data_IF_820726517389
#
_entry.id   IF_820726517389
#
_cell.length_a   1.000
_cell.length_b   1.000
_cell.length_c   1.000
_cell.angle_alpha   90.00
_cell.angle_beta   90.00
_cell.angle_gamma   90.00
#
_symmetry.space_group_name_H-M   'P 1'
#
loop_
_entity.id
_entity.type
_entity.pdbx_description
1 polymer ?
#
# COMPACT_ATOMS: atom_id res chain seq x y z
N UNK A 1 -22.20 10.54 2.06
CA UNK A 1 -21.37 9.34 3.07
C UNK A 1 -20.65 8.80 1.77
N UNK A 2 -19.62 8.72 2.02
CA UNK A 2 -18.69 7.94 0.56
C UNK A 2 -18.54 6.33 1.27
N UNK A 3 -18.59 5.27 0.68
CA UNK A 3 -18.48 4.07 1.07
C UNK A 3 -16.75 3.66 1.08
N UNK A 4 -16.91 2.92 2.21
CA UNK A 4 -15.44 2.13 2.37
C UNK A 4 -15.88 0.93 2.15
N UNK A 5 -15.34 0.45 0.91
CA UNK A 5 -15.46 -1.20 0.22
C UNK A 5 -14.60 -2.08 1.04
N UNK A 6 -13.49 -2.07 1.19
CA UNK A 6 -12.32 -2.62 2.23
C UNK A 6 -11.44 -2.56 2.97
N UNK A 7 -10.52 -3.26 3.12
CA UNK A 7 -9.00 -3.34 3.67
C UNK A 7 -8.69 -3.79 2.46
N UNK A 8 -7.84 -3.13 1.88
CA UNK A 8 -7.14 -3.85 0.60
C UNK A 8 -6.17 -4.41 1.13
N UNK A 9 -4.85 -3.92 2.10
CA UNK A 9 -4.13 -4.31 2.39
C UNK A 9 -3.33 -4.34 3.77
N UNK A 10 -2.51 -5.11 4.33
CA UNK A 10 -1.75 -4.54 5.79
C UNK A 10 -0.26 -4.54 5.14
N UNK A 11 0.55 -2.91 4.80
CA UNK A 11 1.92 -2.82 4.85
C UNK A 11 2.52 -2.87 5.96
N UNK A 12 4.02 -3.85 5.96
CA UNK A 12 4.80 -4.29 6.90
C UNK A 12 6.30 -3.82 6.71
N UNK A 13 6.92 -3.14 7.24
CA UNK A 13 8.20 -2.98 6.64
C UNK A 13 9.36 -3.73 7.52
N UNK A 14 9.71 -4.34 6.41
CA UNK A 14 10.90 -4.96 6.62
C UNK A 14 12.12 -5.12 6.38
N UNK A 15 13.39 -5.06 7.02
CA UNK A 15 14.68 -4.97 6.45
C UNK A 15 14.96 -5.71 5.21
N UNK A 16 14.97 -6.67 4.70
CA UNK A 16 15.27 -7.79 4.31
C UNK A 16 13.43 -8.76 3.58
N UNK A 17 13.19 -8.25 2.35
CA UNK A 17 12.72 -8.82 1.47
C UNK A 17 12.22 -10.20 1.74
N UNK A 18 13.18 -10.79 1.05
CA UNK A 18 13.16 -11.77 0.86
C UNK A 18 13.33 -12.81 2.51
N UNK A 19 13.71 -12.58 3.06
CA UNK A 19 13.91 -13.18 4.59
C UNK A 19 12.03 -13.16 4.77
N UNK A 20 11.83 -12.04 4.97
CA UNK A 20 10.43 -11.59 5.23
C UNK A 20 8.92 -12.46 4.63
N UNK A 21 9.27 -12.95 2.88
CA UNK A 21 8.32 -14.07 2.80
C UNK A 21 8.86 -15.48 2.88
N UNK A 22 9.78 -15.65 3.29
CA UNK A 22 10.38 -17.10 3.55
C UNK A 22 9.71 -17.28 5.12
N UNK A 23 9.78 -16.09 5.91
CA UNK A 23 9.59 -16.13 7.20
C UNK A 23 8.33 -16.25 7.48
N UNK A 24 6.74 -15.50 6.56
CA UNK A 24 5.34 -15.24 5.92
C UNK A 24 4.88 -16.70 5.62
N UNK A 25 5.66 -17.16 4.63
CA UNK A 25 5.57 -18.56 3.81
C UNK A 25 5.56 -20.00 4.80
N UNK A 26 6.40 -19.53 5.65
CA UNK A 26 6.50 -20.81 6.76
C UNK A 26 5.82 -20.43 7.99
N UNK A 27 5.54 -19.49 8.75
CA UNK A 27 4.58 -19.38 9.58
C UNK A 27 3.42 -18.88 9.61
N UNK A 28 3.04 -18.88 8.40
CA UNK A 28 1.11 -18.64 7.83
C UNK A 28 0.64 -18.77 6.79
N UNK A 29 1.66 -19.67 6.12
CA UNK A 29 1.37 -20.29 4.86
C UNK A 29 0.94 -19.10 3.62
N UNK A 30 1.94 -18.23 3.88
CA UNK A 30 1.68 -17.21 2.97
C UNK A 30 1.92 -17.37 1.17
N UNK A 31 0.82 -16.89 0.74
CA UNK A 31 1.22 -17.20 -0.78
C UNK A 31 2.14 -16.00 -1.94
N UNK A 32 3.31 -16.24 -2.18
CA UNK A 32 4.09 -15.01 -2.90
C UNK A 32 3.17 -14.79 -4.30
N UNK A 33 2.64 -14.16 -4.19
CA UNK A 33 1.58 -13.28 -5.38
C UNK A 33 2.47 -12.91 -6.31
N UNK A 34 3.39 -11.50 -5.75
CA UNK A 34 4.15 -10.56 -6.73
C UNK A 34 5.30 -10.26 -5.81
N UNK A 35 6.27 -9.68 -6.50
CA UNK A 35 7.49 -8.92 -5.64
C UNK A 35 7.61 -7.80 -7.14
N UNK A 36 7.95 -6.97 -6.73
CA UNK A 36 8.45 -5.50 -7.72
C UNK A 36 9.05 -4.41 -7.21
N UNK A 37 9.57 -3.67 -7.82
CA UNK A 37 10.13 -2.40 -7.38
C UNK A 37 9.32 -1.46 -7.72
N UNK A 38 9.01 -0.34 -6.97
CA UNK A 38 8.02 0.49 -7.19
C UNK A 38 8.92 2.23 -6.77
N UNK A 39 8.69 2.99 -7.02
CA UNK A 39 8.58 4.19 -6.57
C UNK A 39 7.24 4.78 -6.43
N UNK A 40 7.36 5.07 -4.94
CA UNK A 40 6.12 5.77 -4.19
C UNK A 40 6.88 7.40 -3.91
N UNK A 41 6.08 8.22 -4.05
CA UNK A 41 6.43 9.26 -2.97
C UNK A 41 7.76 10.02 -3.63
N UNK A 42 8.43 9.53 -4.82
CA UNK A 42 9.83 9.61 -5.25
C UNK A 42 11.03 8.96 -4.21
N UNK A 43 10.31 8.07 -4.03
CA UNK A 43 11.23 6.61 -3.18
C UNK A 43 11.08 5.70 -3.85
N UNK A 44 12.30 4.83 -4.30
CA UNK A 44 12.22 3.56 -4.80
C UNK A 44 12.17 2.70 -3.39
N UNK A 45 10.98 1.73 -3.96
CA UNK A 45 11.11 0.64 -2.71
C UNK A 45 10.91 -0.47 -3.39
N UNK A 46 11.23 -1.62 -2.94
CA UNK A 46 10.55 -3.25 -2.87
C UNK A 46 9.54 -3.45 -1.92
N UNK A 47 8.75 -3.91 -3.13
CA UNK A 47 7.52 -4.37 -2.36
C UNK A 47 6.72 -6.38 -2.67
N UNK A 48 6.94 -7.10 -1.68
CA UNK A 48 6.30 -8.19 -2.06
C UNK A 48 5.19 -8.33 -1.31
N UNK A 49 4.22 -8.90 -2.15
CA UNK A 49 2.70 -8.93 -2.44
C UNK A 49 2.50 -10.52 -1.84
N UNK A 50 1.68 -10.43 -0.36
CA UNK A 50 1.80 -11.93 -0.04
C UNK A 50 -0.06 -12.32 0.12
N UNK A 51 -0.76 -13.08 -0.40
CA UNK A 51 -1.59 -13.50 -0.33
C UNK A 51 -1.70 -14.45 1.21
N UNK A 52 -2.61 -14.03 2.15
CA UNK A 52 -3.10 -14.60 3.24
C UNK A 52 -4.43 -15.07 3.65
N UNK A 53 -5.20 -15.89 3.12
CA UNK A 53 -6.84 -16.06 3.08
C UNK A 53 -6.88 -15.34 2.28
N UNK A 54 -8.19 -14.56 2.74
CA UNK A 54 -8.61 -13.39 1.62
C UNK A 54 -7.87 -12.25 1.71
N UNK A 55 -7.17 -12.14 2.51
CA UNK A 55 -6.04 -11.03 2.77
C UNK A 55 -4.57 -10.81 1.90
N UNK A 56 -4.68 -9.17 1.96
CA UNK A 56 -3.03 -9.44 1.38
C UNK A 56 -2.10 -8.47 2.71
N UNK A 57 -1.16 -8.96 2.40
CA UNK A 57 0.13 -8.37 3.11
C UNK A 57 0.77 -8.18 2.36
N UNK A 58 1.68 -6.90 2.48
CA UNK A 58 2.75 -6.24 1.80
C UNK A 58 3.60 -6.20 2.19
N UNK A 59 5.29 -6.55 2.12
CA UNK A 59 6.27 -6.51 3.08
C UNK A 59 6.75 -5.38 2.03
N UNK A 60 7.17 -4.29 2.28
CA UNK A 60 7.97 -2.70 1.96
C UNK A 60 9.03 -2.96 2.41
N UNK A 61 10.10 -3.15 1.71
CA UNK A 61 11.88 -2.68 1.87
C UNK A 61 11.96 -1.82 1.41
N UNK A 62 13.02 -0.86 1.77
CA UNK A 62 13.97 0.05 1.66
C UNK A 62 14.65 -0.31 0.42
N UNK A 63 14.80 0.15 -0.48
CA UNK A 63 16.04 0.30 -1.85
C UNK A 63 16.70 1.54 -1.52
N UNK A 64 16.23 2.93 -0.93
CA UNK A 64 17.13 3.89 -0.74
C UNK A 64 17.41 3.74 0.70
N UNK A 65 18.53 4.38 0.82
CA UNK A 65 18.91 4.52 2.84
C UNK A 65 18.30 5.32 3.67
N UNK A 66 18.28 6.49 2.20
CA UNK A 66 17.22 7.94 2.99
C UNK A 66 16.03 7.67 2.61
N UNK A 67 15.43 6.95 1.91
CA UNK A 67 13.85 6.41 1.75
C UNK A 67 12.82 6.69 2.84
N UNK A 68 12.14 6.75 2.64
CA UNK A 68 10.65 6.55 3.98
C UNK A 68 10.58 5.41 4.34
N UNK A 69 10.37 4.23 3.99
CA UNK A 69 10.82 2.76 4.57
C UNK A 69 12.13 2.61 5.03
N UNK A 70 13.53 2.73 4.94
CA UNK A 70 14.33 3.35 5.38
C UNK A 70 13.81 4.10 6.88
N UNK A 71 13.82 5.46 7.08
CA UNK A 71 13.66 6.11 7.59
C UNK A 71 12.32 5.68 9.11
N UNK A 72 11.44 4.55 8.76
CA UNK A 72 10.62 4.19 9.37
C UNK A 72 11.13 3.44 10.35
N UNK A 73 11.98 2.01 9.38
CA UNK A 73 12.68 1.07 10.46
C UNK A 73 13.75 1.76 11.23
N UNK A 74 14.81 2.96 10.81
CA UNK A 74 15.61 3.36 11.88
C UNK A 74 15.15 3.80 12.85
N UNK A 75 13.34 4.59 12.88
CA UNK A 75 12.90 4.73 14.17
C UNK A 75 12.05 4.14 15.05
N UNK A 76 11.75 3.19 14.26
CA UNK A 76 10.45 1.91 14.90
C UNK A 76 11.04 0.53 15.11
N UNK A 77 11.89 0.49 14.08
CA UNK A 77 12.37 -0.99 13.72
C UNK A 77 11.52 -1.60 12.96
N UNK A 78 11.25 -2.95 12.13
CA UNK A 78 10.55 -3.83 11.79
C UNK A 78 8.90 -3.83 12.32
N UNK A 79 7.80 -3.83 11.17
CA UNK A 79 6.67 -4.02 12.07
C UNK A 79 5.49 -3.10 11.02
N UNK A 80 4.05 -3.00 11.49
CA UNK A 80 2.89 -2.39 10.68
C UNK A 80 3.61 -1.21 10.27
N UNK A 81 3.35 -0.10 8.86
CA UNK A 81 3.64 0.77 8.26
C UNK A 81 2.68 1.12 8.04
N UNK A 82 1.69 0.86 7.09
CA UNK A 82 0.11 1.47 7.16
C UNK A 82 -0.77 0.35 7.14
N UNK A 83 -2.30 0.77 6.93
CA UNK A 83 -3.21 -0.17 6.20
C UNK A 83 -3.56 0.74 5.19
N UNK A 84 -3.99 0.00 4.37
CA UNK A 84 -4.98 0.49 3.19
C UNK A 84 -6.57 -0.09 2.80
N UNK A 85 -7.37 0.81 3.18
CA UNK A 85 -8.53 0.78 2.77
C UNK A 85 -9.00 1.55 1.27
N UNK A 86 -10.03 1.05 0.66
CA UNK A 86 -10.69 1.36 -0.86
C UNK A 86 -12.03 2.07 -0.70
N UNK A 87 -12.25 2.88 -1.15
CA UNK A 87 -13.41 3.73 -1.26
C UNK A 87 -13.73 3.39 -2.98
N UNK A 88 -15.23 4.25 -2.83
CA UNK A 88 -15.83 3.76 -4.03
C UNK A 88 -15.71 5.16 -4.98
N UNK A 89 -15.60 6.66 -3.79
CA UNK A 89 -15.19 7.62 -4.64
C UNK A 89 -14.67 8.61 -3.71
N UNK A 90 -12.97 8.67 -4.24
CA UNK A 90 -11.91 9.51 -3.43
C UNK A 90 -11.89 11.11 -3.16
N UNK A 91 -12.67 11.47 -4.31
CA UNK A 91 -13.05 12.86 -3.97
C UNK A 91 -14.00 13.38 -3.15
N UNK A 92 -14.68 12.77 -2.93
CA UNK A 92 -16.18 12.51 -1.92
C UNK A 92 -15.57 12.32 -0.95
N UNK A 93 -14.72 11.51 -0.86
CA UNK A 93 -14.21 10.85 0.63
C UNK A 93 -13.37 12.31 1.43
N UNK A 94 -12.21 12.72 0.13
CA UNK A 94 -11.55 13.82 0.66
C UNK A 94 -12.42 14.89 0.69
N UNK A 95 -13.90 14.99 0.39
CA UNK A 95 -14.57 16.43 1.07
C UNK A 95 -15.20 16.29 2.04
N UNK A 96 -15.26 15.34 2.69
CA UNK A 96 -16.02 14.69 3.64
C UNK A 96 -15.20 14.85 4.85
N UNK A 97 -13.66 14.21 5.02
CA UNK A 97 -12.21 14.23 5.68
C UNK A 97 -11.85 15.97 5.67
N UNK A 98 -11.78 16.47 4.90
CA UNK A 98 -11.31 18.36 4.77
C UNK A 98 -12.94 18.71 5.77
N UNK A 99 -14.28 18.37 5.73
CA UNK A 99 -15.24 19.11 6.54
C UNK A 99 -15.04 18.65 7.80
N UNK A 100 -14.67 17.37 8.09
CA UNK A 100 -13.98 16.74 9.23
C UNK A 100 -13.14 17.35 10.33
N UNK A 101 -12.48 18.58 9.36
CA UNK A 101 -11.11 19.07 9.92
C UNK A 101 -9.69 17.98 9.89
N UNK A 102 -9.96 17.05 9.04
CA UNK A 102 -9.19 15.94 9.03
C UNK A 102 -7.63 16.09 8.17
N UNK A 103 -6.97 16.56 8.29
CA UNK A 103 -5.72 16.74 7.41
C UNK A 103 -5.37 15.79 6.19
N UNK A 104 -5.11 16.19 5.08
CA UNK A 104 -4.73 15.01 4.39
C UNK A 104 -3.03 15.03 4.13
N UNK A 105 -1.90 14.57 4.28
CA UNK A 105 -0.56 14.25 4.58
C UNK A 105 -0.24 13.90 3.26
N UNK A 106 -0.59 13.65 2.28
CA UNK A 106 -0.23 13.35 0.84
C UNK A 106 -1.44 12.89 -0.13
N UNK A 107 -0.97 13.57 -1.58
CA UNK A 107 -2.13 12.95 -2.62
C UNK A 107 -1.34 12.29 -3.34
N UNK A 108 -1.21 10.93 -3.98
CA UNK A 108 -0.78 10.34 -5.28
C UNK A 108 -1.65 9.93 -6.64
N UNK A 109 -1.16 9.78 -7.28
CA UNK A 109 -1.75 9.01 -8.65
C UNK A 109 -0.87 8.34 -9.18
N UNK A 110 -0.44 7.04 -9.21
CA UNK A 110 -0.18 5.84 -9.85
C UNK A 110 -0.88 6.26 -11.36
N UNK A 111 -1.28 7.30 -11.89
CA UNK A 111 -1.54 7.02 -13.53
C UNK A 111 -2.95 6.02 -13.81
N UNK A 112 -2.87 5.01 -14.58
CA UNK A 112 -4.17 4.79 -14.82
C UNK A 112 -4.43 3.41 -14.12
N UNK A 113 -3.70 3.15 -13.13
CA UNK A 113 -3.88 2.12 -11.77
C UNK A 113 -4.79 2.14 -10.50
N UNK A 114 -4.46 3.55 -10.30
CA UNK A 114 -5.50 3.80 -8.87
C UNK A 114 -4.50 5.43 -8.68
N UNK A 115 -5.42 6.08 -7.94
CA UNK A 115 -5.45 7.58 -7.12
C UNK A 115 -5.36 7.23 -4.99
N UNK A 116 -4.53 7.70 -4.33
CA UNK A 116 -4.29 7.61 -3.52
C UNK A 116 -4.14 8.67 -2.12
N UNK A 117 -4.68 9.07 -1.31
CA UNK A 117 -3.86 9.68 0.24
C UNK A 117 -3.80 8.77 0.97
N UNK A 118 -3.08 9.40 1.85
CA UNK A 118 -2.47 9.16 3.05
C UNK A 118 -3.22 9.86 4.02
N UNK A 119 -3.60 9.83 5.03
CA UNK A 119 -4.21 10.13 6.38
C UNK A 119 -2.98 10.13 7.42
N UNK A 120 -3.02 11.15 8.43
CA UNK A 120 -1.64 11.60 9.26
C UNK A 120 -1.85 10.40 10.41
N UNK A 121 -0.94 9.57 10.93
CA UNK A 121 -0.82 8.95 11.63
C UNK A 121 -1.73 9.82 13.29
N UNK A 122 -1.18 10.94 13.38
CA UNK A 122 -1.34 12.14 14.40
C UNK A 122 -3.27 12.08 14.85
N UNK A 123 -3.89 11.69 13.43
CA UNK A 123 -5.12 11.25 13.59
C UNK A 123 -5.71 10.15 13.80
N UNK A 124 -4.88 9.18 13.64
CA UNK A 124 -5.58 7.98 13.16
C UNK A 124 -4.84 7.21 14.69
N UNK A 125 -4.98 7.51 15.73
CA UNK A 125 -4.19 6.41 16.85
C UNK A 125 -2.62 6.08 16.68
N UNK A 126 -1.70 6.44 16.05
CA UNK A 126 -0.48 6.30 15.44
C UNK A 126 -0.42 5.53 14.28
N UNK A 127 -1.85 5.03 13.01
CA UNK A 127 -1.47 4.40 12.21
C UNK A 127 -1.35 5.19 11.23
N UNK A 128 -0.94 5.01 9.93
CA UNK A 128 -0.92 6.00 8.93
C UNK A 128 -1.69 4.97 7.66
N UNK A 129 -3.05 5.21 7.27
CA UNK A 129 -3.91 5.07 6.81
C UNK A 129 -4.01 5.35 5.27
N UNK A 130 -3.44 4.49 4.25
CA UNK A 130 -3.35 4.75 2.65
C UNK A 130 -4.81 4.66 2.49
N UNK A 131 -5.83 5.47 1.76
CA UNK A 131 -7.22 5.52 0.66
C UNK A 131 -6.80 5.47 -0.46
N UNK A 132 -7.80 3.89 -0.75
CA UNK A 132 -7.34 4.23 -2.19
C UNK A 132 -8.49 4.21 -3.32
N UNK A 133 -8.34 4.98 -4.42
CA UNK A 133 -9.81 4.40 -5.60
C UNK A 133 -8.82 3.56 -6.45
N UNK A 134 -9.04 2.59 -6.88
CA UNK A 134 -8.80 1.76 -8.15
C UNK A 134 -9.73 2.72 -9.66
N UNK A 135 -8.37 2.96 -10.51
CA UNK A 135 -9.26 3.62 -11.54
C UNK A 135 -10.33 3.29 -12.86
N UNK A 136 -10.02 1.56 -12.69
CA UNK A 136 -10.82 0.70 -13.41
C UNK A 136 -12.03 -0.12 -12.44
N UNK A 137 -12.78 0.54 -11.64
CA UNK A 137 -13.48 0.63 -10.54
C UNK A 137 -12.73 -0.64 -9.63
N UNK A 138 -13.94 -1.58 -8.92
CA UNK A 138 -13.12 -2.08 -7.76
C UNK A 138 -12.86 -3.49 -8.17
N UNK A 139 -11.66 -3.93 -7.51
CA UNK A 139 -10.67 -5.02 -7.34
C UNK A 139 -10.95 -5.75 -6.31
N UNK A 140 -11.70 -6.42 -5.83
CA UNK A 140 -12.51 -7.36 -4.76
C UNK A 140 -11.40 -8.42 -4.08
N UNK A 141 -10.60 -9.03 -4.75
CA UNK A 141 -9.80 -10.17 -4.67
C UNK A 141 -7.80 -9.70 -4.76
N UNK A 142 -7.76 -10.45 -3.87
CA UNK A 142 -6.29 -9.88 -4.04
C UNK A 142 -5.36 -10.35 -5.03
N UNK A 143 -5.72 -11.23 -6.10
CA UNK A 143 -5.23 -11.71 -7.38
C UNK A 143 -5.91 -10.61 -8.77
N UNK A 144 -6.74 -9.97 -8.67
CA UNK A 144 -7.21 -8.50 -9.19
C UNK A 144 -6.23 -7.84 -9.29
N UNK A 145 -6.17 -7.70 -7.84
CA UNK A 145 -5.10 -6.00 -7.86
C UNK A 145 -4.28 -6.21 -7.87
N UNK A 146 -3.37 -7.60 -7.77
CA UNK A 146 -2.72 -8.11 -8.13
C UNK A 146 -2.06 -7.88 -9.84
N UNK A 147 -3.08 -8.49 -10.56
CA UNK A 147 -3.37 -8.55 -11.97
C UNK A 147 -3.51 -6.69 -12.54
N UNK A 148 -3.73 -6.26 -12.05
CA UNK A 148 -3.65 -4.83 -12.26
C UNK A 148 -2.45 -4.05 -11.80
N UNK A 149 -1.68 -4.35 -11.27
CA UNK A 149 -0.21 -4.16 -10.81
C UNK A 149 0.64 -4.28 -11.50
N UNK A 150 0.72 -5.52 -12.26
CA UNK A 150 1.57 -6.13 -13.49
C UNK A 150 1.25 -5.49 -15.13
N UNK A 151 -0.17 -5.56 -15.07
CA UNK A 151 -0.27 -4.16 -16.49
C UNK A 151 0.28 -3.19 -16.48
N UNK A 152 -0.06 -2.70 -14.38
CA UNK A 152 0.81 -1.25 -15.13
C UNK A 152 2.31 -1.07 -14.89
N UNK A 153 2.87 -1.89 -14.32
CA UNK A 153 4.70 -1.96 -14.03
C UNK A 153 4.75 -2.31 -15.49
N UNK A 154 4.39 -3.43 -16.18
CA UNK A 154 4.65 -3.61 -17.53
C UNK A 154 4.37 -2.40 -18.55
N UNK A 155 3.78 -1.88 -18.56
CA UNK A 155 3.28 -0.67 -19.38
C UNK A 155 4.28 0.24 -19.08
N UNK A 156 5.07 0.91 -18.51
CA UNK A 156 6.38 1.69 -17.79
C UNK A 156 7.56 1.05 -18.57
N UNK A 157 7.85 -0.61 -18.08
CA UNK A 157 8.64 -0.83 -18.51
C UNK A 157 8.71 -1.28 -19.94
N UNK A 158 8.28 -0.66 -20.74
CA UNK A 158 8.08 -0.90 -22.53
C UNK A 158 8.73 0.53 -23.11
N UNK A 159 10.27 0.84 -23.59
CA UNK A 159 10.83 2.33 -23.91
C UNK A 159 10.01 3.26 -24.82
#
# INVERSE_FOLDING_TARGET
MVKILRIDHIAVAVKDVDAGIARYQTILGAELVEKAELSIMGNRMSAAYLKVGDGLIVLDGAVEPDGFIAKFIERRGEGLHHLGIVVDDLDGYVGELEAAGVRIAHRESLGPLRREILLSPKDLCGVVVQVIEWKEGDAPTPEERIARLRRFLRSRAEP
#
